data_IF_750615233386
#
_entry.id   IF_750615233386
#
_cell.length_a   1.000
_cell.length_b   1.000
_cell.length_c   1.000
_cell.angle_alpha   90.00
_cell.angle_beta   90.00
_cell.angle_gamma   90.00
#
_symmetry.space_group_name_H-M   'P 1'
#
loop_
_entity.id
_entity.type
_entity.pdbx_description
1 polymer ?
#
# COMPACT_ATOMS: atom_id res chain seq x y z
N UNK A 1 -13.40 47.31 23.77
CA UNK A 1 -13.08 48.14 22.92
C UNK A 1 -12.89 48.29 21.85
N UNK A 2 -13.85 49.23 21.16
CA UNK A 2 -14.05 49.30 19.51
C UNK A 2 -12.58 50.43 19.13
N UNK A 3 -11.86 49.68 18.77
CA UNK A 3 -10.88 50.58 17.72
C UNK A 3 -11.17 51.31 16.36
N UNK A 4 -11.68 52.39 15.93
CA UNK A 4 -11.56 53.07 14.73
C UNK A 4 -10.37 53.08 14.67
N UNK A 5 -10.16 53.19 12.93
CA UNK A 5 -9.01 53.97 11.95
C UNK A 5 -9.53 54.45 11.23
N UNK A 6 -9.92 55.93 10.86
CA UNK A 6 -10.12 56.08 9.93
C UNK A 6 -8.99 56.56 8.90
N UNK A 7 -8.81 56.88 7.71
CA UNK A 7 -8.38 57.48 6.72
C UNK A 7 -7.04 57.77 6.55
N UNK A 8 -6.18 57.39 5.13
CA UNK A 8 -5.72 58.79 4.38
C UNK A 8 -5.54 58.15 3.25
N UNK A 9 -5.34 59.35 2.26
CA UNK A 9 -5.42 59.30 1.05
C UNK A 9 -4.06 58.11 -0.02
N UNK A 10 -4.06 58.08 -1.09
CA UNK A 10 -3.54 57.97 -1.83
C UNK A 10 -4.29 57.80 -3.21
N UNK A 11 -4.25 58.63 -4.25
CA UNK A 11 -4.83 58.90 -5.75
C UNK A 11 -3.79 58.81 -6.79
N UNK A 12 -4.05 57.95 -7.82
CA UNK A 12 -3.12 57.78 -9.32
C UNK A 12 -2.16 56.94 -8.89
N UNK A 13 -2.15 56.33 -10.01
CA UNK A 13 -1.45 56.08 -11.79
C UNK A 13 -1.94 55.06 -12.60
N UNK A 14 -2.71 55.14 -13.62
CA UNK A 14 -3.32 54.31 -15.01
C UNK A 14 -1.72 54.22 -15.39
N UNK A 15 -2.27 52.78 -15.22
CA UNK A 15 -1.05 51.77 -16.21
C UNK A 15 -2.09 50.92 -16.91
N UNK A 16 -2.57 50.66 -18.32
CA UNK A 16 -3.36 49.65 -19.08
C UNK A 16 -2.21 48.42 -19.26
N UNK A 17 -2.81 46.93 -18.88
CA UNK A 17 -1.83 46.24 -19.57
C UNK A 17 -3.50 45.22 -19.43
N UNK A 18 -4.61 45.39 -20.50
CA UNK A 18 -5.60 44.11 -20.58
C UNK A 18 -4.80 42.83 -20.90
N UNK A 19 -4.06 42.42 -20.42
CA UNK A 19 -4.15 40.70 -20.98
C UNK A 19 -5.76 40.15 -20.59
N UNK A 20 -5.74 39.45 -21.88
CA UNK A 20 -6.83 38.38 -22.12
C UNK A 20 -6.81 37.33 -21.07
N UNK A 21 -8.08 37.18 -20.70
CA UNK A 21 -7.77 36.11 -19.68
C UNK A 21 -7.67 35.14 -20.02
N UNK A 22 -6.52 34.17 -19.60
CA UNK A 22 -6.04 32.49 -20.03
C UNK A 22 -7.66 31.95 -20.29
N UNK A 23 -7.90 31.08 -21.43
CA UNK A 23 -9.12 29.95 -21.54
C UNK A 23 -9.01 29.38 -20.55
N UNK A 24 -10.18 28.50 -20.32
CA UNK A 24 -9.81 27.66 -19.11
C UNK A 24 -9.19 26.49 -19.84
N UNK A 25 -8.18 26.63 -19.13
CA UNK A 25 -7.36 25.01 -19.85
C UNK A 25 -7.94 24.24 -18.72
N UNK A 26 -9.08 23.15 -19.95
CA UNK A 26 -9.66 22.00 -19.05
C UNK A 26 -8.50 21.72 -18.31
N UNK A 27 -8.83 21.97 -16.79
CA UNK A 27 -8.57 21.39 -15.69
C UNK A 27 -8.44 19.72 -16.61
N UNK A 28 -7.02 18.97 -16.34
CA UNK A 28 -7.42 17.70 -16.76
C UNK A 28 -7.06 17.31 -15.38
N UNK A 29 -7.80 16.43 -15.01
CA UNK A 29 -8.16 16.31 -13.65
C UNK A 29 -6.43 15.54 -13.65
N UNK A 30 -5.83 15.73 -12.18
CA UNK A 30 -4.48 15.30 -12.38
C UNK A 30 -4.49 13.70 -12.40
N UNK A 31 -4.01 13.00 -13.08
CA UNK A 31 -3.51 11.58 -13.49
C UNK A 31 -3.55 11.22 -11.73
N UNK A 32 -4.50 10.48 -11.59
CA UNK A 32 -4.09 9.61 -10.04
C UNK A 32 -2.39 9.22 -9.91
N UNK A 33 -1.39 9.44 -9.05
CA UNK A 33 -0.46 9.37 -9.78
C UNK A 33 -0.26 7.49 -9.37
N UNK A 34 1.30 7.15 -10.35
CA UNK A 34 1.01 5.46 -10.43
C UNK A 34 1.18 5.43 -8.64
N UNK A 35 -0.09 4.00 -8.35
CA UNK A 35 -0.12 3.09 -7.20
C UNK A 35 0.73 2.85 -6.60
N UNK A 36 2.06 2.28 -6.15
CA UNK A 36 2.59 1.23 -5.80
C UNK A 36 1.95 0.14 -5.74
N UNK A 37 2.63 -0.92 -5.88
CA UNK A 37 2.25 -2.19 -5.89
C UNK A 37 1.82 -2.47 -4.45
N UNK A 38 3.02 -2.69 -3.66
CA UNK A 38 2.09 -2.15 -1.85
C UNK A 38 1.08 -1.82 -1.90
N UNK A 39 0.78 -0.86 -2.17
CA UNK A 39 -0.60 -0.03 -1.84
C UNK A 39 -2.21 -0.34 -2.48
N UNK A 40 -2.03 -1.07 -3.52
CA UNK A 40 -2.86 -1.87 -4.61
C UNK A 40 -2.92 -2.83 -3.19
N UNK A 41 -2.14 -4.12 -2.67
CA UNK A 41 -2.35 -4.77 -1.77
C UNK A 41 -2.86 -4.81 -0.53
N UNK A 42 -2.23 -3.52 -0.12
CA UNK A 42 -2.88 -3.02 1.13
C UNK A 42 -4.50 -3.15 1.53
N UNK A 43 -4.87 -1.95 0.13
CA UNK A 43 -6.57 -1.76 0.28
C UNK A 43 -7.21 -3.06 -0.06
N UNK A 44 -6.76 -3.67 -1.23
CA UNK A 44 -7.61 -5.38 -0.91
C UNK A 44 -7.36 -6.05 0.14
N UNK A 45 -6.24 -6.00 0.60
CA UNK A 45 -6.31 -6.69 2.43
C UNK A 45 -7.37 -6.41 2.80
N UNK A 46 -7.18 -4.96 3.20
CA UNK A 46 -8.40 -4.79 4.06
C UNK A 46 -9.57 -4.62 3.73
N UNK A 47 -10.06 -4.68 2.35
CA UNK A 47 -11.68 -4.90 1.68
C UNK A 47 -11.63 -6.66 1.63
N UNK A 48 -10.84 -7.33 1.80
CA UNK A 48 -10.63 -9.06 2.49
C UNK A 48 -11.10 -9.52 3.93
N UNK A 49 -9.94 -8.58 4.29
CA UNK A 49 -10.99 -8.13 5.94
C UNK A 49 -11.61 -7.70 6.36
N UNK A 50 -12.45 -7.19 5.69
CA UNK A 50 -13.32 -6.81 5.83
C UNK A 50 -14.74 -7.78 5.91
N UNK A 51 -14.30 -8.24 4.85
CA UNK A 51 -15.16 -9.80 4.18
C UNK A 51 -15.04 -11.03 5.35
N UNK A 52 -14.21 -10.64 5.84
CA UNK A 52 -13.50 -11.69 6.74
C UNK A 52 -14.53 -11.41 8.58
N UNK A 53 -14.47 -10.03 8.60
CA UNK A 53 -15.00 -9.99 10.02
C UNK A 53 -16.31 -10.09 9.75
N UNK A 54 -17.33 -10.01 9.08
CA UNK A 54 -18.66 -9.47 8.24
C UNK A 54 -18.80 -11.51 8.40
N UNK A 55 -18.13 -12.49 8.50
CA UNK A 55 -18.45 -13.55 8.12
C UNK A 55 -18.74 -14.22 6.37
N UNK A 56 -18.70 -13.49 5.79
CA UNK A 56 -19.07 -13.33 4.66
C UNK A 56 -18.13 -14.58 3.64
N UNK A 57 -16.58 -14.06 4.20
CA UNK A 57 -15.68 -15.11 3.79
C UNK A 57 -15.33 -15.92 4.67
N UNK A 58 -14.44 -16.84 5.00
CA UNK A 58 -13.25 -17.41 5.78
C UNK A 58 -11.84 -16.72 5.53
N UNK A 59 -10.77 -17.13 6.34
CA UNK A 59 -8.85 -16.57 6.05
C UNK A 59 -8.76 -16.89 4.82
N UNK A 60 -8.77 -18.31 4.79
CA UNK A 60 -8.05 -18.97 3.64
C UNK A 60 -8.85 -18.67 2.40
N UNK A 61 -9.86 -18.12 2.38
CA UNK A 61 -10.11 -17.86 0.93
C UNK A 61 -9.83 -16.53 0.42
N UNK A 62 -10.15 -15.65 2.07
CA UNK A 62 -9.23 -14.03 1.41
C UNK A 62 -8.07 -14.50 1.17
N UNK A 63 -7.48 -15.25 1.62
CA UNK A 63 -5.62 -15.48 1.35
C UNK A 63 -5.85 -16.09 -0.20
N UNK A 64 -6.31 -16.48 -0.55
CA UNK A 64 -6.97 -16.99 -1.81
C UNK A 64 -7.02 -15.62 -2.80
N UNK A 65 -7.71 -15.91 -2.35
CA UNK A 65 -8.18 -14.10 -3.16
C UNK A 65 -7.47 -12.89 -3.32
N UNK A 66 -6.40 -13.00 -2.21
CA UNK A 66 -5.14 -12.11 -1.90
C UNK A 66 -4.22 -12.29 -3.23
N UNK A 67 -4.63 -13.44 -3.33
CA UNK A 67 -3.21 -14.38 -3.81
C UNK A 67 -3.49 -13.87 -5.70
N UNK A 68 -4.64 -13.75 -6.16
CA UNK A 68 -5.17 -14.02 -7.34
C UNK A 68 -4.99 -12.38 -7.68
N UNK A 69 -5.30 -11.74 -6.75
CA UNK A 69 -4.79 -10.36 -7.14
C UNK A 69 -3.54 -9.73 -7.26
N UNK A 70 -2.65 -10.06 -6.27
CA UNK A 70 -1.22 -10.55 -6.37
C UNK A 70 -0.76 -10.32 -7.93
N UNK A 71 -1.29 -11.50 -8.50
CA UNK A 71 -0.66 -12.53 -9.14
C UNK A 71 -1.33 -11.46 -10.46
N UNK A 72 -2.26 -10.91 -10.62
CA UNK A 72 -2.68 -9.78 -11.68
C UNK A 72 -1.73 -8.83 -11.51
N UNK A 73 -1.35 -8.01 -10.04
CA UNK A 73 -0.60 -7.12 -10.94
C UNK A 73 0.97 -7.15 -10.32
N UNK A 74 1.04 -8.37 -9.96
CA UNK A 74 2.74 -8.10 -9.68
C UNK A 74 3.63 -9.54 -10.82
N UNK A 75 2.37 -9.75 -10.97
CA UNK A 75 3.19 -11.24 -11.96
C UNK A 75 3.68 -12.99 -10.63
N UNK A 76 4.32 -13.47 -11.63
CA UNK A 76 5.19 -14.53 -10.39
C UNK A 76 6.36 -13.75 -10.26
N UNK A 77 6.85 -14.22 -8.78
CA UNK A 77 8.18 -13.98 -8.21
C UNK A 77 8.15 -15.01 -7.34
N UNK A 78 9.55 -15.65 -7.38
CA UNK A 78 9.91 -16.44 -6.62
C UNK A 78 9.92 -16.50 -5.16
N UNK A 79 10.13 -15.15 -4.73
CA UNK A 79 10.22 -14.73 -3.45
C UNK A 79 9.09 -14.75 -2.68
N UNK A 80 8.25 -13.81 -3.94
CA UNK A 80 6.81 -13.35 -3.77
C UNK A 80 5.70 -14.79 -3.45
N UNK A 81 5.95 -15.95 -4.28
CA UNK A 81 4.89 -16.93 -4.05
C UNK A 81 5.61 -17.76 -3.00
N UNK A 82 7.03 -17.81 -2.56
CA UNK A 82 7.49 -18.20 -1.48
C UNK A 82 7.30 -17.85 -0.30
N UNK A 83 6.84 -16.21 0.25
CA UNK A 83 6.00 -15.68 1.00
C UNK A 83 4.53 -16.02 1.32
N UNK A 84 3.99 -15.71 -0.56
CA UNK A 84 2.66 -16.55 0.22
C UNK A 84 2.23 -18.00 0.47
N UNK A 85 3.36 -18.91 0.09
CA UNK A 85 2.78 -20.31 0.21
C UNK A 85 3.49 -20.05 2.04
N UNK A 86 3.84 -19.37 2.48
CA UNK A 86 4.36 -19.36 4.30
C UNK A 86 3.19 -18.74 4.76
N UNK A 87 2.33 -17.60 4.20
CA UNK A 87 1.61 -16.98 4.69
C UNK A 87 -0.07 -17.79 4.44
N UNK A 88 -0.25 -18.69 3.61
CA UNK A 88 -1.18 -19.48 3.11
C UNK A 88 -1.10 -20.49 4.24
N UNK A 89 -0.03 -21.28 4.46
CA UNK A 89 0.15 -22.06 5.64
C UNK A 89 -0.40 -22.09 7.21
N UNK A 90 0.14 -21.00 7.14
CA UNK A 90 0.03 -20.13 8.43
C UNK A 90 -1.83 -19.92 8.74
N UNK A 91 -2.12 -19.53 7.47
CA UNK A 91 -3.59 -18.90 7.56
C UNK A 91 -4.45 -20.07 8.04
N UNK A 92 -4.25 -21.20 6.74
CA UNK A 92 -4.78 -22.44 7.32
C UNK A 92 -4.74 -22.66 8.81
N UNK A 93 -3.68 -23.28 9.69
CA UNK A 93 -3.39 -23.69 10.68
C UNK A 93 -4.14 -22.52 11.65
N UNK A 94 -4.48 -21.60 11.35
CA UNK A 94 -5.03 -20.14 12.19
C UNK A 94 -6.58 -20.92 12.06
N UNK A 95 -7.56 -21.29 11.02
CA UNK A 95 -8.28 -21.07 10.74
C UNK A 95 -8.79 -22.68 11.24
N UNK A 96 -8.22 -23.52 11.07
CA UNK A 96 -7.83 -24.55 11.87
C UNK A 96 -8.62 -24.81 13.64
N UNK A 97 -7.73 -23.58 14.12
CA UNK A 97 -7.56 -23.75 15.58
C UNK A 97 -6.56 -24.38 15.67
N UNK A 98 -5.41 -24.49 15.26
CA UNK A 98 -4.12 -25.22 15.45
C UNK A 98 -3.06 -24.04 15.89
N UNK A 99 -3.49 -22.78 15.27
CA UNK A 99 -2.33 -21.92 15.87
C UNK A 99 -2.81 -20.92 16.51
N UNK A 100 -2.45 -20.39 17.49
CA UNK A 100 -3.30 -18.94 17.71
C UNK A 100 -2.95 -17.62 17.37
N UNK A 101 -3.35 -16.35 17.60
CA UNK A 101 -2.82 -15.50 16.90
C UNK A 101 -1.29 -14.86 16.91
N UNK A 102 -0.79 -15.25 18.26
CA UNK A 102 0.11 -14.70 18.63
C UNK A 102 1.67 -15.68 17.63
N UNK A 103 0.75 -16.69 18.07
CA UNK A 103 1.92 -17.83 17.41
C UNK A 103 2.29 -17.72 15.88
N UNK A 104 1.07 -17.24 15.62
CA UNK A 104 1.02 -16.85 13.50
C UNK A 104 1.92 -15.66 13.20
N UNK A 105 2.06 -14.93 14.55
CA UNK A 105 2.57 -13.75 14.25
C UNK A 105 4.03 -13.93 14.33
N UNK A 106 4.34 -14.68 15.25
CA UNK A 106 5.70 -15.00 15.27
C UNK A 106 6.46 -15.80 14.52
N UNK A 107 5.58 -16.55 14.02
CA UNK A 107 5.68 -17.31 12.98
C UNK A 107 5.50 -16.94 11.74
N UNK A 108 5.62 -15.58 11.27
CA UNK A 108 5.48 -15.22 9.78
C UNK A 108 6.79 -14.01 9.82
N UNK A 109 6.58 -13.42 11.39
CA UNK A 109 7.62 -12.17 11.05
C UNK A 109 9.37 -12.92 11.18
N UNK A 110 8.87 -14.08 12.35
CA UNK A 110 10.46 -14.84 11.96
C UNK A 110 11.27 -15.35 10.30
N UNK A 111 9.84 -15.76 10.09
CA UNK A 111 10.03 -16.02 8.29
C UNK A 111 10.61 -14.82 7.58
N UNK A 112 10.11 -13.28 7.45
CA UNK A 112 10.18 -12.92 7.08
C UNK A 112 11.64 -11.84 7.41
N UNK A 113 12.10 -12.15 8.63
CA UNK A 113 13.36 -11.54 9.19
C UNK A 113 14.35 -12.26 8.57
N UNK A 114 14.31 -13.66 8.22
CA UNK A 114 14.71 -14.20 7.63
C UNK A 114 14.98 -13.97 6.35
N UNK A 115 14.22 -13.90 5.17
CA UNK A 115 13.71 -13.56 4.26
C UNK A 115 15.00 -11.83 4.32
N UNK A 116 15.00 -11.29 4.72
CA UNK A 116 15.57 -9.86 4.58
C UNK A 116 17.28 -9.80 5.00
N UNK A 117 17.24 -11.23 5.82
CA UNK A 117 18.82 -11.64 5.80
C UNK A 117 19.47 -12.07 4.82
N UNK A 118 18.78 -13.02 4.08
CA UNK A 118 19.05 -14.13 2.73
C UNK A 118 18.91 -12.71 1.67
N UNK A 119 17.63 -12.32 1.35
CA UNK A 119 17.79 -11.31 0.44
C UNK A 119 19.40 -10.33 -0.57
N UNK A 120 19.79 -9.77 0.29
CA UNK A 120 20.44 -9.36 -0.32
C UNK A 120 22.00 -9.89 -0.92
N UNK A 121 22.28 -11.60 -0.37
CA UNK A 121 22.45 -12.49 -1.32
C UNK A 121 22.57 -12.90 -2.34
N UNK A 122 20.99 -12.88 -2.31
CA UNK A 122 20.20 -13.94 -3.56
C UNK A 122 20.82 -12.91 -5.31
N UNK A 123 21.34 -14.23 -5.95
CA UNK A 123 21.74 -13.68 -7.43
C UNK A 123 20.43 -13.46 -7.83
N UNK A 124 20.52 -12.40 -9.05
CA UNK A 124 19.45 -12.21 -10.15
C UNK A 124 17.95 -12.06 -9.14
N UNK A 125 17.97 -10.94 -8.05
CA UNK A 125 16.78 -10.41 -7.91
C UNK A 125 15.46 -10.32 -8.27
N UNK A 126 15.49 -9.92 -9.95
CA UNK A 126 14.52 -9.92 -10.58
C UNK A 126 13.32 -8.65 -10.64
N UNK A 127 12.39 -8.81 -10.68
CA UNK A 127 11.33 -7.74 -10.52
C UNK A 127 10.88 -7.57 -9.32
N UNK A 128 10.82 -6.72 -8.42
CA UNK A 128 10.52 -5.89 -7.43
C UNK A 128 9.17 -7.35 -6.90
N UNK A 129 9.57 -7.89 -5.38
CA UNK A 129 9.03 -8.83 -4.74
C UNK A 129 7.66 -7.91 -3.98
N UNK A 130 6.61 -7.55 -4.91
CA UNK A 130 5.83 -6.64 -3.91
C UNK A 130 4.90 -6.85 -3.03
N UNK A 131 4.65 -8.20 -3.07
CA UNK A 131 3.75 -9.04 -1.86
C UNK A 131 4.53 -9.07 -0.81
N UNK A 132 5.79 -9.72 -0.75
CA UNK A 132 6.93 -9.68 0.35
C UNK A 132 7.31 -8.34 0.68
N UNK A 133 6.80 -7.61 0.47
CA UNK A 133 7.22 -5.77 0.66
C UNK A 133 5.90 -5.45 1.56
N UNK A 134 4.92 -6.02 0.83
CA UNK A 134 3.00 -5.69 1.59
C UNK A 134 3.40 -6.34 2.98
N UNK A 135 3.91 -7.42 2.59
CA UNK A 135 4.22 -8.63 4.51
C UNK A 135 5.18 -7.60 5.15
N UNK A 136 5.47 -7.47 4.86
CA UNK A 136 6.96 -6.59 5.49
C UNK A 136 7.04 -5.51 6.55
N UNK A 137 5.89 -4.19 5.54
CA UNK A 137 4.80 -3.33 5.90
C UNK A 137 3.96 -3.42 6.67
N UNK A 138 3.21 -4.94 6.59
CA UNK A 138 2.27 -4.97 7.53
C UNK A 138 2.68 -5.71 8.82
N UNK A 139 3.97 -6.05 9.13
CA UNK A 139 4.80 -6.49 9.99
C UNK A 139 5.98 -5.54 10.64
N UNK A 140 5.51 -3.87 9.99
CA UNK A 140 6.76 -3.10 10.68
C UNK A 140 7.77 -3.26 10.24
N UNK A 141 8.60 -4.08 9.31
CA UNK A 141 9.66 -4.55 9.33
C UNK A 141 10.16 -3.45 8.01
N UNK A 142 11.78 -3.35 7.89
CA UNK A 142 12.35 -2.70 6.40
C UNK A 142 11.82 -3.41 5.57
N UNK A 143 11.53 -2.64 3.93
CA UNK A 143 11.45 -3.33 2.99
C UNK A 143 12.74 -3.86 2.58
N UNK A 144 12.33 -4.50 1.16
CA UNK A 144 13.60 -5.40 1.16
C UNK A 144 14.79 -4.32 0.46
N UNK A 145 14.45 -3.54 -0.17
CA UNK A 145 16.12 -2.65 -0.57
C UNK A 145 15.93 -2.59 -2.19
N UNK A 146 15.14 -1.56 -2.59
CA UNK A 146 15.59 -1.27 -3.97
C UNK A 146 16.64 -0.04 -4.50
#
# INVERSE_FOLDING_TARGET
MRTRYAFALIALMLAGCSTPPPLPSAREKPAAAPQGKVDLLLREANRLAGLVKTGEIGRVEAADRLNAYRLKIAGSNAIDDASFARYRRITVEREAGRLDQNEAQARMESYLRDTLRKYPRLPGKGAEPAFTDFLLKVYSLPPLGY
#
